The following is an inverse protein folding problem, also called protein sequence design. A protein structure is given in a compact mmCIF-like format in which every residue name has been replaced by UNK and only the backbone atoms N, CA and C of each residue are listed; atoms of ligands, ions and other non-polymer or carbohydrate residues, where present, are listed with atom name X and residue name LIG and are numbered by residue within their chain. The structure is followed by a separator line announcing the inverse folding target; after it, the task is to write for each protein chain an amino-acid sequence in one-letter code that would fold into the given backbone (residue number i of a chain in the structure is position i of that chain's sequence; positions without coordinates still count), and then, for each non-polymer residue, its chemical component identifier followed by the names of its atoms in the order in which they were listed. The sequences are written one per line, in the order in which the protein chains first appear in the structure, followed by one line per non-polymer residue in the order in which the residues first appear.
data_IF_099366962040
#
_entry.id   IF_099366962040
#
_cell.length_a   1.000
_cell.length_b   1.000
_cell.length_c   1.000
_cell.angle_alpha   90.00
_cell.angle_beta   90.00
_cell.angle_gamma   90.00
#
_symmetry.space_group_name_H-M   'P 1'
#
loop_
_entity.id
_entity.type
_entity.pdbx_description
1 polymer ?
#
# COMPACT_ATOMS: atom_id res chain seq x y z
N UNK A 1 -22.56 -21.14 -9.03
CA UNK A 1 -22.73 -19.77 -9.35
C UNK A 1 -22.33 -18.87 -7.88
N UNK A 2 -22.96 -19.50 -6.57
CA UNK A 2 -22.45 -18.78 -6.26
C UNK A 2 -21.43 -18.02 -5.14
N UNK A 3 -20.69 -19.37 -5.69
CA UNK A 3 -18.95 -18.97 -5.09
C UNK A 3 -18.31 -17.93 -6.19
N UNK A 4 -18.42 -17.91 -7.59
CA UNK A 4 -17.97 -17.23 -8.62
C UNK A 4 -18.58 -15.66 -7.97
N UNK A 5 -19.56 -15.24 -7.71
CA UNK A 5 -20.35 -14.27 -7.11
C UNK A 5 -19.56 -13.40 -5.77
N UNK A 6 -19.05 -14.64 -4.95
CA UNK A 6 -18.29 -14.21 -4.19
C UNK A 6 -16.54 -13.40 -4.43
N UNK A 7 -15.93 -14.12 -5.28
CA UNK A 7 -14.95 -13.60 -5.92
C UNK A 7 -14.67 -12.11 -6.37
N UNK A 8 -15.84 -12.73 -7.10
CA UNK A 8 -16.32 -10.52 -7.90
C UNK A 8 -16.72 -9.71 -7.00
N UNK A 9 -17.31 -10.14 -6.19
CA UNK A 9 -18.02 -8.85 -5.19
C UNK A 9 -16.70 -8.86 -3.91
N UNK A 10 -15.91 -9.71 -3.80
CA UNK A 10 -14.74 -9.14 -2.83
C UNK A 10 -13.94 -8.51 -3.69
N UNK A 11 -13.23 -8.66 -5.16
CA UNK A 11 -12.59 -8.02 -5.82
C UNK A 11 -13.36 -6.52 -5.92
N UNK A 12 -14.69 -6.22 -5.68
CA UNK A 12 -15.34 -5.01 -5.98
C UNK A 12 -16.13 -4.47 -4.99
N UNK A 13 -15.70 -5.41 -3.17
CA UNK A 13 -16.50 -5.10 -2.18
C UNK A 13 -15.38 -4.48 -1.34
N UNK A 14 -14.13 -4.78 -1.59
CA UNK A 14 -12.96 -4.26 -0.57
C UNK A 14 -12.65 -3.07 -0.61
N UNK A 15 -12.82 -1.87 -0.29
CA UNK A 15 -12.61 -0.32 -0.60
C UNK A 15 -10.90 -0.33 -0.79
N UNK A 16 -10.31 -0.52 -2.10
CA UNK A 16 -9.46 -0.08 -3.00
C UNK A 16 -8.66 0.88 -2.17
N UNK A 17 -7.69 0.70 -1.04
CA UNK A 17 -6.62 0.62 -0.55
C UNK A 17 -5.74 2.07 -1.39
N UNK A 18 -6.35 3.59 -1.43
CA UNK A 18 -6.07 4.14 -2.39
C UNK A 18 -4.79 4.59 -2.92
N UNK A 19 -4.10 4.43 -1.43
CA UNK A 19 -2.20 4.87 -1.50
C UNK A 19 -1.41 3.48 -1.64
N UNK A 20 -0.11 3.66 -2.29
CA UNK A 20 0.76 2.87 -2.78
C UNK A 20 1.59 2.32 -0.97
N UNK A 21 1.63 2.91 -0.32
CA UNK A 21 2.28 2.47 1.33
C UNK A 21 1.53 3.69 2.43
N UNK A 22 1.34 3.39 3.73
CA UNK A 22 1.26 4.13 4.55
C UNK A 22 1.90 5.37 5.22
N UNK A 23 3.45 5.29 4.46
CA UNK A 23 4.05 6.17 5.16
C UNK A 23 3.20 7.93 5.01
N UNK A 24 3.56 8.59 6.39
CA UNK A 24 2.63 10.00 6.52
C UNK A 24 1.27 9.93 6.59
N UNK A 25 0.60 8.30 6.27
CA UNK A 25 -0.77 8.61 6.57
C UNK A 25 -1.40 7.67 7.74
N UNK A 26 -0.65 6.86 7.88
CA UNK A 26 -0.93 5.45 9.14
C UNK A 26 0.08 4.97 10.08
N UNK A 27 1.65 5.29 9.13
CA UNK A 27 2.67 5.13 9.94
C UNK A 27 3.25 6.52 9.64
N UNK A 28 4.20 6.82 11.13
CA UNK A 28 5.22 8.07 11.28
C UNK A 28 6.64 7.28 11.87
N UNK A 29 7.72 7.69 11.62
CA UNK A 29 8.59 7.42 12.55
C UNK A 29 9.52 8.66 13.00
N UNK A 30 10.19 8.52 14.17
CA UNK A 30 10.99 10.01 15.49
C UNK A 30 12.18 9.24 15.59
N UNK A 31 12.86 10.29 15.45
CA UNK A 31 14.30 9.72 15.20
C UNK A 31 14.96 10.20 17.06
N UNK A 32 16.41 9.85 16.76
CA UNK A 32 16.71 10.44 18.09
C UNK A 32 17.26 11.35 18.47
N UNK A 33 17.14 12.54 17.62
CA UNK A 33 16.54 13.75 18.01
C UNK A 33 15.32 14.48 18.13
N UNK A 34 14.33 13.49 17.97
CA UNK A 34 12.87 13.99 18.32
C UNK A 34 12.10 14.55 17.16
N UNK A 35 13.03 14.59 15.85
CA UNK A 35 12.49 14.52 14.49
C UNK A 35 11.63 13.68 14.29
N UNK A 36 10.11 14.08 13.65
CA UNK A 36 9.11 13.27 13.25
C UNK A 36 9.18 13.34 11.06
N UNK A 37 9.48 12.16 11.09
CA UNK A 37 9.28 11.86 9.74
C UNK A 37 8.58 10.93 9.19
N UNK A 38 7.78 10.84 7.80
CA UNK A 38 6.38 9.73 7.27
C UNK A 38 6.95 8.28 7.17
N UNK A 39 8.32 8.07 7.10
CA UNK A 39 8.43 6.82 7.63
C UNK A 39 10.63 6.82 7.47
N UNK A 40 10.75 5.53 7.97
CA UNK A 40 12.38 5.84 7.74
C UNK A 40 13.21 6.18 7.23
N UNK A 41 12.45 5.82 5.86
CA UNK A 41 13.42 6.46 4.80
C UNK A 41 13.72 7.91 3.78
N UNK A 42 13.06 8.30 5.31
CA UNK A 42 12.87 9.98 4.89
C UNK A 42 13.72 10.44 6.03
N UNK A 43 14.50 10.13 6.86
CA UNK A 43 14.91 10.33 7.68
C UNK A 43 16.48 11.32 7.43
N UNK A 44 16.63 12.63 7.53
CA UNK A 44 17.58 13.51 7.15
C UNK A 44 17.00 14.13 5.42
N UNK A 45 15.79 13.67 5.08
CA UNK A 45 15.58 14.48 4.09
C UNK A 45 14.80 15.58 4.31
N UNK A 46 15.36 16.55 4.58
CA UNK A 46 14.75 18.03 5.35
C UNK A 46 13.61 18.25 4.48
N UNK A 47 13.27 18.33 3.15
CA UNK A 47 11.76 18.70 2.43
C UNK A 47 11.02 18.11 3.00
N UNK A 48 10.93 16.79 3.45
CA UNK A 48 10.16 15.70 4.00
C UNK A 48 9.81 16.09 5.52
N UNK A 49 10.71 16.62 6.64
CA UNK A 49 10.23 16.58 8.08
C UNK A 49 8.82 16.76 8.23
N UNK A 50 8.41 15.88 9.13
CA UNK A 50 6.75 16.10 9.70
C UNK A 50 6.46 18.08 10.56
N UNK A 51 7.66 17.54 11.54
CA UNK A 51 7.97 18.33 12.53
C UNK A 51 9.00 18.25 13.64
N UNK A 52 8.91 18.41 15.17
CA UNK A 52 9.57 17.84 15.86
C UNK A 52 8.54 17.35 17.45
N UNK A 53 8.94 16.25 18.07
CA UNK A 53 8.47 16.11 19.41
C UNK A 53 7.92 17.22 20.22
N UNK A 54 8.78 18.31 19.86
CA UNK A 54 8.73 19.40 21.46
C UNK A 54 8.63 20.76 20.55
N UNK A 55 7.73 20.72 19.28
CA UNK A 55 7.20 21.87 18.58
C UNK A 55 5.18 21.68 19.40
N UNK A 56 5.02 22.44 18.99
CA UNK A 56 3.52 22.99 19.37
C UNK A 56 2.63 22.68 18.22
N UNK A 57 1.31 21.94 19.41
CA UNK A 57 0.68 21.43 17.75
C UNK A 57 0.31 21.85 16.84
N UNK A 58 0.26 23.22 16.62
CA UNK A 58 0.04 24.16 15.20
C UNK A 58 0.94 23.66 14.26
N UNK A 59 2.14 23.45 14.82
CA UNK A 59 3.75 23.55 13.64
C UNK A 59 3.81 21.75 13.26
N UNK A 60 3.31 21.06 14.42
CA UNK A 60 3.44 19.20 13.54
C UNK A 60 1.70 19.21 12.60
N UNK A 61 0.76 19.80 13.49
CA UNK A 61 -0.51 19.91 12.59
C UNK A 61 -0.36 20.40 10.97
N UNK A 62 0.65 21.37 11.18
CA UNK A 62 0.63 21.92 9.16
C UNK A 62 1.73 21.18 8.72
N UNK A 63 2.76 20.31 9.30
CA UNK A 63 3.80 19.45 9.04
C UNK A 63 2.69 18.86 8.13
N UNK A 64 2.05 18.14 8.97
CA UNK A 64 1.18 16.43 8.83
C UNK A 64 0.44 16.91 7.63
N UNK A 65 -0.39 18.12 7.59
CA UNK A 65 -1.24 18.45 6.09
C UNK A 65 -0.61 18.36 5.22
N UNK A 66 0.60 19.09 5.34
CA UNK A 66 2.24 19.17 4.15
C UNK A 66 2.33 18.23 3.48
N UNK A 67 2.94 17.12 4.45
CA UNK A 67 3.53 15.86 4.18
C UNK A 67 2.03 15.25 3.38
N UNK A 68 0.83 14.97 3.79
CA UNK A 68 -0.32 14.79 3.71
C UNK A 68 -0.80 14.89 2.19
N UNK A 69 -0.39 15.99 1.93
CA UNK A 69 -0.94 16.36 0.66
C UNK A 69 0.11 16.19 -0.96
N UNK A 70 1.48 16.20 0.24
CA UNK A 70 2.03 15.82 -0.81
C UNK A 70 2.23 13.93 -1.24
N UNK A 71 1.99 13.48 -0.23
CA UNK A 71 1.94 11.96 -0.85
C UNK A 71 0.81 11.08 -1.15
N UNK A 72 -0.22 12.12 -0.72
CA UNK A 72 -1.81 11.82 -1.11
C UNK A 72 -1.36 12.44 -2.48
N UNK A 73 -0.68 13.65 -3.14
CA UNK A 73 -0.88 13.53 -4.72
C UNK A 73 -0.50 12.25 -5.67
N UNK A 74 0.85 11.42 -4.61
CA UNK A 74 1.29 9.91 -5.19
C UNK A 74 0.19 9.00 -4.68
N UNK A 75 -0.62 9.01 -5.26
CA UNK A 75 -1.80 7.55 -5.16
C UNK A 75 -2.20 7.74 -6.07
N UNK A 76 -2.45 5.50 -6.28
CA UNK A 76 -3.89 5.19 -7.00
C UNK A 76 -4.53 5.92 -7.82
N UNK A 77 -5.61 6.49 -7.10
CA UNK A 77 -6.61 7.36 -7.69
C UNK A 77 -6.11 8.33 -8.10
N UNK A 78 -4.91 9.01 -8.37
CA UNK A 78 -4.44 10.23 -9.43
C UNK A 78 -3.56 9.42 -10.58
N UNK A 79 -3.71 8.42 -10.59
CA UNK A 79 -3.47 7.81 -11.75
C UNK A 79 -4.31 6.65 -12.36
N UNK A 80 -4.44 7.07 -13.90
CA UNK A 80 -5.13 6.46 -14.78
C UNK A 80 -5.42 4.80 -14.86
N UNK A 81 -3.47 4.39 -14.63
CA UNK A 81 -3.84 3.15 -15.29
C UNK A 81 -4.40 1.77 -14.07
N UNK A 82 -3.97 2.88 -12.77
CA UNK A 82 -3.94 2.27 -11.11
C UNK A 82 -5.67 2.09 -11.15
N UNK A 83 -6.32 3.29 -11.55
CA UNK A 83 -7.89 3.09 -11.08
C UNK A 83 -8.60 1.75 -11.93
N UNK A 84 -8.24 1.28 -12.70
CA UNK A 84 -8.70 0.19 -13.40
C UNK A 84 -8.16 -1.45 -13.39
N UNK A 85 -6.77 -0.58 -12.87
CA UNK A 85 -5.58 -2.54 -12.28
C UNK A 85 -6.66 -3.49 -11.82
N UNK A 86 -6.32 -4.62 -12.33
CA UNK A 86 -6.76 -5.88 -10.92
C UNK A 86 -6.07 -5.99 -10.15
N UNK A 87 -4.39 -5.73 -10.15
CA UNK A 87 -3.65 -5.25 -8.80
C UNK A 87 -3.95 -4.70 -8.45
N UNK A 88 -4.86 -3.37 -7.99
CA UNK A 88 -4.65 -2.27 -7.15
C UNK A 88 -4.78 -2.50 -5.69
N UNK A 89 -5.65 -3.65 -5.90
CA UNK A 89 -6.31 -4.31 -4.30
C UNK A 89 -4.72 -4.29 -3.16
N UNK A 90 -4.27 -4.61 -3.81
CA UNK A 90 -2.71 -5.39 -3.06
C UNK A 90 -1.63 -4.62 -3.62
N UNK A 91 -1.38 -4.08 -4.73
CA UNK A 91 -0.07 -3.54 -5.61
C UNK A 91 0.37 -1.92 -4.77
N UNK A 92 1.27 -2.46 -3.87
CA UNK A 92 2.48 -1.56 -3.03
C UNK A 92 3.63 -0.77 -3.94
N UNK A 93 4.06 0.15 -3.63
CA UNK A 93 4.97 0.93 -4.87
C UNK A 93 5.86 1.92 -3.17
N UNK A 94 7.12 2.25 -2.87
CA UNK A 94 7.68 2.46 -2.12
C UNK A 94 7.90 4.61 -2.41
N UNK A 95 6.74 5.01 -2.39
CA UNK A 95 7.18 6.99 -2.62
C UNK A 95 8.19 7.21 -2.48
N UNK A 96 9.04 7.39 -1.18
CA UNK A 96 10.29 7.42 -1.28
C UNK A 96 11.65 7.25 -1.80
N UNK A 97 11.52 5.94 -3.05
CA UNK A 97 12.21 5.89 -3.57
C UNK A 97 12.50 6.65 -4.91
N UNK A 98 11.50 7.31 -5.66
CA UNK A 98 10.81 7.88 -6.50
C UNK A 98 11.12 9.16 -5.74
N UNK A 99 10.45 9.87 -4.97
CA UNK A 99 10.14 11.23 -4.66
C UNK A 99 11.30 11.81 -4.23
N UNK A 100 12.23 11.25 -3.66
CA UNK A 100 13.57 11.52 -3.43
C UNK A 100 14.94 11.93 -4.26
N UNK A 101 14.60 10.73 -5.02
CA UNK A 101 15.59 10.91 -6.44
C UNK A 101 15.20 11.52 -7.65
N UNK A 102 13.99 11.60 -7.98
CA UNK A 102 13.00 11.66 -9.15
C UNK A 102 12.49 13.06 -8.68
N UNK A 103 11.67 13.64 -7.75
CA UNK A 103 10.87 14.40 -7.40
C UNK A 103 9.27 13.82 -7.72
N UNK A 104 9.11 12.98 -8.04
CA UNK A 104 8.01 12.90 -8.86
C UNK A 104 7.90 11.11 -8.84
N UNK A 105 6.79 10.06 -8.15
CA UNK A 105 6.28 8.99 -8.76
C UNK A 105 6.79 8.72 -9.94
N UNK A 106 7.33 7.86 -10.33
CA UNK A 106 7.77 6.45 -11.67
C UNK A 106 7.31 5.77 -11.50
N UNK A 107 6.13 5.06 -12.56
CA UNK A 107 5.15 4.13 -12.20
C UNK A 107 6.54 3.12 -13.74
N UNK A 108 7.21 2.36 -13.13
CA UNK A 108 7.39 1.22 -14.19
C UNK A 108 6.72 0.47 -14.80
N UNK A 109 6.74 0.55 -16.14
CA UNK A 109 5.72 -0.45 -16.59
C UNK A 109 6.10 -1.75 -16.50
N UNK A 110 7.24 -2.05 -16.92
CA UNK A 110 7.44 -3.87 -16.79
C UNK A 110 7.01 -4.27 -15.11
N UNK A 111 7.77 -3.64 -14.36
CA UNK A 111 7.14 -3.54 -13.19
C UNK A 111 5.65 -4.11 -12.69
N UNK A 112 4.72 -3.40 -13.51
CA UNK A 112 3.01 -2.90 -13.36
C UNK A 112 2.83 -4.44 -13.99
N UNK A 113 3.77 -4.49 -15.39
CA UNK A 113 2.90 -6.11 -16.53
C UNK A 113 2.99 -7.22 -15.56
N UNK A 114 4.36 -7.49 -14.77
CA UNK A 114 4.44 -8.54 -14.32
C UNK A 114 3.50 -8.51 -12.95
N UNK A 115 3.31 -7.48 -12.15
CA UNK A 115 2.55 -7.40 -10.95
C UNK A 115 1.14 -7.61 -11.28
N UNK A 116 0.82 -7.37 -12.63
CA UNK A 116 -0.86 -7.32 -13.17
C UNK A 116 -0.92 -8.97 -13.56
N UNK A 117 -0.03 -9.68 -14.00
CA UNK A 117 0.35 -10.70 -14.76
C UNK A 117 0.57 -11.99 -13.66
N UNK A 118 0.82 -11.59 -12.34
CA UNK A 118 0.90 -12.25 -10.86
C UNK A 118 -0.61 -12.31 -10.24
N UNK A 119 -1.45 -11.25 -10.35
CA UNK A 119 -2.56 -10.92 -9.84
C UNK A 119 -3.59 -12.27 -10.66
N UNK A 120 -3.85 -11.89 -11.69
CA UNK A 120 -4.24 -12.80 -13.13
C UNK A 120 -4.14 -14.29 -12.63
N UNK A 121 -2.85 -14.72 -12.28
CA UNK A 121 -2.70 -15.92 -12.47
C UNK A 121 -3.21 -16.32 -11.45
N UNK A 122 -2.52 -15.60 -9.70
CA UNK A 122 -3.05 -15.50 -8.13
C UNK A 122 -4.65 -16.06 -8.35
N UNK A 123 -5.44 -14.93 -9.22
CA UNK A 123 -6.57 -15.24 -8.95
C UNK A 123 -7.48 -16.24 -9.86
N UNK A 124 -6.59 -16.99 -10.73
CA UNK A 124 -7.12 -17.83 -11.62
C UNK A 124 -6.72 -18.95 -10.49
N UNK A 125 -5.84 -19.54 -9.85
CA UNK A 125 -5.83 -20.42 -9.22
C UNK A 125 -6.38 -20.68 -7.98
N UNK A 126 -6.74 -19.49 -7.30
CA UNK A 126 -7.77 -19.31 -6.15
C UNK A 126 -9.24 -20.00 -6.81
N UNK A 127 -9.68 -19.19 -8.13
CA UNK A 127 -10.53 -19.75 -8.40
C UNK A 127 -10.61 -21.27 -8.81
N UNK A 128 -9.48 -22.17 -9.31
CA UNK A 128 -9.85 -23.24 -9.78
C UNK A 128 -9.41 -23.91 -8.38
N UNK A 129 -9.19 -23.48 -7.12
CA UNK A 129 -9.34 -23.83 -5.45
C UNK A 129 -10.33 -24.40 -5.26
N UNK A 130 -11.78 -22.92 -5.43
CA UNK A 130 -12.95 -23.15 -5.31
C UNK A 130 -13.97 -23.71 -6.22
N UNK A 131 -13.20 -23.80 -7.11
CA UNK A 131 -14.06 -24.90 -7.89
C UNK A 131 -14.19 -26.08 -7.71
N UNK A 132 -13.14 -26.34 -7.45
CA UNK A 132 -12.71 -28.09 -6.95
C UNK A 132 -13.26 -28.32 -6.01
N UNK A 133 -14.41 -27.24 -5.07
CA UNK A 133 -14.16 -27.58 -3.73
C UNK A 133 -12.57 -27.64 -2.29
N UNK A 134 -12.26 -27.40 -2.81
CA UNK A 134 -10.74 -27.30 -2.14
C UNK A 134 -10.30 -26.14 -1.73
N UNK A 135 -11.13 -25.36 -1.25
CA UNK A 135 -11.20 -24.02 -0.84
C UNK A 135 -11.15 -23.92 0.92
N UNK A 136 -11.79 -24.90 1.37
CA UNK A 136 -11.11 -24.96 3.59
C UNK A 136 -10.19 -25.50 3.84
N UNK A 137 -9.53 -26.31 2.76
CA UNK A 137 -8.26 -27.38 2.73
C UNK A 137 -7.19 -26.13 2.70
N UNK A 138 -7.61 -25.11 1.43
CA UNK A 138 -6.88 -23.76 1.39
C UNK A 138 -6.60 -22.86 2.79
N UNK A 139 -7.72 -22.46 2.74
CA UNK A 139 -7.61 -21.52 4.06
C UNK A 139 -6.92 -22.53 5.63
N UNK A 140 -7.63 -23.51 5.53
CA UNK A 140 -6.87 -24.10 6.76
C UNK A 140 -5.27 -24.05 7.01
N UNK A 141 -4.40 -24.38 5.52
CA UNK A 141 -3.27 -24.19 5.46
C UNK A 141 -2.98 -23.33 5.75
N UNK A 142 -3.27 -21.84 5.27
CA UNK A 142 -3.11 -21.02 4.84
C UNK A 142 -2.92 -19.91 6.58
N UNK A 143 -4.23 -20.32 7.24
CA UNK A 143 -4.18 -19.89 8.50
C UNK A 143 -3.29 -20.30 9.55
N UNK A 144 -2.59 -22.05 9.32
CA UNK A 144 -1.74 -22.58 9.73
C UNK A 144 -0.33 -22.09 9.64
N UNK A 145 -0.26 -21.22 8.07
CA UNK A 145 1.23 -20.49 8.22
C UNK A 145 1.07 -19.34 8.74
N UNK A 146 0.13 -18.33 9.09
CA UNK A 146 0.09 -16.98 9.82
C UNK A 146 -0.01 -17.11 10.84
N UNK A 147 -0.49 -18.53 11.87
CA UNK A 147 -0.50 -18.48 13.37
C UNK A 147 0.45 -19.16 13.41
N UNK A 148 2.28 -19.55 13.27
CA UNK A 148 3.54 -18.98 13.76
C UNK A 148 3.31 -18.19 14.15
N UNK A 149 3.10 -17.86 15.73
CA UNK A 149 3.88 -16.90 16.56
C UNK A 149 4.32 -15.98 15.98
N UNK A 150 3.36 -14.76 15.88
CA UNK A 150 3.59 -13.05 16.17
C UNK A 150 4.50 -13.19 17.26
N UNK A 151 6.08 -13.36 17.04
CA UNK A 151 7.27 -12.50 17.63
C UNK A 151 7.08 -11.13 17.63
#
# INVERSE_FOLDING_TARGET
MKNLLVVCTIVSSHQRYPYFCDAGINQITIDSDGDIWPCPLYIGRGNYKIGNIYDDIYTINSGFKRINKMLQSVNKENCEDCRNCVASFWCTKCPAKFLIEKGKLIIDKEDCDKNIKLTELVLTKLFQIIRDGRFEEFLNKYKKLYSREAI
#
